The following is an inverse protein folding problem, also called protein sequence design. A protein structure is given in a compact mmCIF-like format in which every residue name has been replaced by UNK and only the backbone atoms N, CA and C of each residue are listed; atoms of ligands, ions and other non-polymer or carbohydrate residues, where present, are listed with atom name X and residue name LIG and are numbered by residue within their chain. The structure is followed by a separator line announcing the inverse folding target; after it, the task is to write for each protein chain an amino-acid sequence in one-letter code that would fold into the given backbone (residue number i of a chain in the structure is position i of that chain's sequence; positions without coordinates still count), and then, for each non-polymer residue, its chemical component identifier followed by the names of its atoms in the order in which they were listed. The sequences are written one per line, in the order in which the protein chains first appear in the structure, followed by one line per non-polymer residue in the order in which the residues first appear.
data_IF_089983179947
#
_entry.id   IF_089983179947
#
_cell.length_a   1.000
_cell.length_b   1.000
_cell.length_c   1.000
_cell.angle_alpha   90.00
_cell.angle_beta   90.00
_cell.angle_gamma   90.00
#
_symmetry.space_group_name_H-M   'P 1'
#
loop_
_entity.id
_entity.type
_entity.pdbx_description
1 polymer ?
#
# COMPACT_ATOMS: atom_id res chain seq x y z
N UNK A 1 -38.57 -14.15 -55.01
CA UNK A 1 -37.77 -14.82 -53.84
C UNK A 1 -38.10 -13.51 -52.53
N UNK A 2 -39.06 -13.64 -51.91
CA UNK A 2 -39.57 -12.64 -51.03
C UNK A 2 -38.60 -12.68 -49.57
N UNK A 3 -37.44 -11.75 -49.51
CA UNK A 3 -36.94 -11.94 -48.51
C UNK A 3 -37.57 -11.91 -46.91
N UNK A 4 -37.63 -13.36 -46.51
CA UNK A 4 -38.17 -13.16 -45.43
C UNK A 4 -37.57 -12.63 -44.04
N UNK A 5 -37.00 -11.73 -44.05
CA UNK A 5 -36.57 -11.18 -42.47
C UNK A 5 -36.48 -12.23 -41.64
N UNK A 6 -35.40 -12.84 -40.91
CA UNK A 6 -35.62 -13.92 -39.73
C UNK A 6 -35.90 -12.88 -38.14
N UNK A 7 -37.49 -12.57 -38.16
CA UNK A 7 -37.51 -12.03 -36.88
C UNK A 7 -36.89 -13.03 -35.41
N UNK A 8 -36.06 -12.67 -35.16
CA UNK A 8 -35.33 -12.96 -33.95
C UNK A 8 -36.60 -13.27 -33.05
N UNK A 9 -37.04 -14.15 -32.73
CA UNK A 9 -38.30 -14.24 -31.46
C UNK A 9 -37.40 -13.68 -29.82
N UNK A 10 -38.45 -12.13 -29.97
CA UNK A 10 -38.02 -11.72 -28.70
C UNK A 10 -37.81 -12.70 -27.59
N UNK A 11 -36.62 -12.27 -26.78
CA UNK A 11 -35.90 -13.29 -25.63
C UNK A 11 -37.54 -13.24 -24.73
N UNK A 12 -37.37 -14.41 -24.13
CA UNK A 12 -38.29 -14.58 -23.46
C UNK A 12 -37.77 -13.71 -21.87
N UNK A 13 -39.46 -13.82 -21.34
CA UNK A 13 -39.38 -12.60 -19.88
C UNK A 13 -38.18 -13.30 -18.99
N UNK A 14 -37.49 -12.58 -18.84
CA UNK A 14 -36.36 -12.55 -17.57
C UNK A 14 -36.73 -12.57 -16.09
N UNK A 15 -36.70 -13.70 -15.83
CA UNK A 15 -36.59 -13.89 -14.07
C UNK A 15 -35.52 -14.07 -13.37
N UNK A 16 -36.09 -13.47 -11.83
CA UNK A 16 -37.09 -13.02 -11.63
C UNK A 16 -37.09 -11.72 -11.60
N UNK A 17 -38.60 -11.59 -11.46
CA UNK A 17 -39.23 -9.60 -12.11
C UNK A 17 -38.29 -8.92 -11.25
N UNK A 18 -38.35 -7.57 -11.30
CA UNK A 18 -37.76 -6.97 -10.68
C UNK A 18 -39.33 -5.64 -10.01
N UNK A 19 -39.16 -5.10 -8.86
CA UNK A 19 -40.52 -4.45 -7.90
C UNK A 19 -41.08 -3.93 -9.04
N UNK A 20 -40.23 -3.04 -9.95
CA UNK A 20 -41.57 -2.49 -10.81
C UNK A 20 -42.60 -3.16 -11.67
N UNK A 21 -41.97 -4.20 -12.26
CA UNK A 21 -42.20 -5.05 -13.08
C UNK A 21 -43.44 -5.82 -12.49
N UNK A 22 -43.40 -6.03 -11.15
CA UNK A 22 -44.51 -6.98 -10.34
C UNK A 22 -45.47 -5.89 -10.11
N UNK A 23 -45.07 -4.53 -9.25
CA UNK A 23 -46.59 -3.29 -9.62
C UNK A 23 -47.17 -3.18 -10.37
N UNK A 24 -45.87 -2.93 -11.66
CA UNK A 24 -47.43 -2.67 -12.93
C UNK A 24 -48.11 -3.74 -13.47
N UNK A 25 -47.42 -5.28 -13.26
CA UNK A 25 -48.39 -6.45 -13.52
C UNK A 25 -49.33 -6.83 -12.60
N UNK A 26 -49.24 -6.35 -11.65
CA UNK A 26 -50.60 -5.77 -10.39
C UNK A 26 -51.50 -5.26 -11.04
N UNK A 27 -50.97 -4.00 -11.01
CA UNK A 27 -52.02 -2.63 -11.38
C UNK A 27 -52.94 -2.97 -12.84
N UNK A 28 -51.96 -3.68 -13.90
CA UNK A 28 -52.64 -4.18 -15.28
C UNK A 28 -53.59 -5.20 -14.93
N UNK A 29 -53.41 -6.10 -13.75
CA UNK A 29 -54.34 -7.53 -13.65
C UNK A 29 -55.17 -6.69 -12.91
N UNK A 30 -55.53 -5.68 -12.09
CA UNK A 30 -56.41 -5.03 -11.32
C UNK A 30 -57.59 -4.25 -12.27
N UNK A 31 -56.82 -3.43 -13.01
CA UNK A 31 -57.66 -2.82 -14.38
C UNK A 31 -58.94 -3.73 -15.52
N UNK A 32 -57.41 -5.28 -15.56
CA UNK A 32 -58.25 -5.79 -16.56
C UNK A 32 -58.97 -6.80 -16.00
N UNK A 33 -59.07 -7.09 -14.67
CA UNK A 33 -60.12 -8.12 -14.32
C UNK A 33 -61.25 -7.45 -13.52
N UNK A 34 -61.10 -5.98 -13.22
CA UNK A 34 -62.49 -4.83 -13.31
C UNK A 34 -62.96 -4.91 -14.48
N UNK A 35 -62.25 -5.09 -15.56
CA UNK A 35 -63.19 -4.36 -17.15
C UNK A 35 -64.09 -5.53 -17.53
N UNK A 36 -62.71 -7.19 -16.96
CA UNK A 36 -63.76 -8.36 -17.30
C UNK A 36 -64.83 -8.73 -16.67
N UNK A 37 -65.03 -8.29 -15.30
CA UNK A 37 -66.18 -8.46 -14.54
C UNK A 37 -67.07 -7.60 -14.79
N UNK A 38 -66.73 -6.33 -15.19
CA UNK A 38 -68.21 -5.06 -15.77
C UNK A 38 -68.85 -5.73 -17.17
N UNK A 39 -67.69 -6.27 -17.88
CA UNK A 39 -68.30 -6.64 -19.28
C UNK A 39 -68.73 -8.32 -19.16
N UNK A 40 -68.67 -9.11 -18.53
CA UNK A 40 -69.58 -9.87 -17.85
C UNK A 40 -70.88 -9.50 -17.14
N UNK A 41 -70.72 -8.91 -16.23
CA UNK A 41 -72.08 -8.42 -15.76
C UNK A 41 -72.90 -7.81 -16.80
N UNK A 42 -72.57 -7.19 -17.66
CA UNK A 42 -72.85 -6.72 -18.68
C UNK A 42 -73.98 -7.38 -20.14
N UNK A 43 -72.93 -8.77 -20.03
CA UNK A 43 -73.60 -9.52 -21.10
C UNK A 43 -74.67 -10.32 -20.28
N UNK A 44 -74.46 -10.78 -18.91
CA UNK A 44 -75.52 -11.53 -17.90
C UNK A 44 -76.27 -10.31 -17.79
N UNK A 45 -77.22 -9.09 -17.48
CA UNK A 45 -77.93 -7.95 -17.44
C UNK A 45 -78.55 -7.94 -19.09
N UNK A 46 -77.85 -8.08 -19.96
CA UNK A 46 -78.33 -7.91 -21.48
C UNK A 46 -79.04 -9.73 -21.46
N UNK A 47 -78.64 -10.46 -21.25
CA UNK A 47 -79.42 -12.25 -21.18
C UNK A 47 -80.77 -12.11 -20.45
N UNK A 48 -80.71 -11.47 -19.39
CA UNK A 48 -81.23 -11.16 -18.40
C UNK A 48 -82.47 -9.94 -18.77
N UNK A 49 -82.37 -9.69 -19.58
CA UNK A 49 -83.42 -8.38 -20.18
C UNK A 49 -84.42 -9.06 -21.11
N UNK A 50 -85.30 -7.90 -21.29
CA UNK A 50 -86.75 -8.44 -22.08
C UNK A 50 -86.40 -7.67 -23.49
N UNK A 51 -85.28 -7.45 -24.43
CA UNK A 51 -84.11 -7.27 -25.35
C UNK A 51 -83.48 -8.24 -25.68
N UNK A 52 -82.91 -9.25 -24.83
CA UNK A 52 -82.46 -10.67 -25.45
C UNK A 52 -83.55 -11.59 -26.37
N UNK A 53 -83.36 -12.51 -26.79
CA UNK A 53 -83.49 -13.72 -27.55
C UNK A 53 -84.42 -14.60 -26.63
N UNK A 54 -85.99 -14.55 -26.30
CA UNK A 54 -86.30 -15.28 -25.12
C UNK A 54 -85.74 -16.67 -25.08
N UNK A 55 -85.78 -17.53 -23.94
CA UNK A 55 -85.06 -19.02 -24.08
C UNK A 55 -87.03 -19.99 -24.48
N UNK A 56 -86.44 -20.40 -25.69
CA UNK A 56 -87.07 -21.20 -26.33
C UNK A 56 -87.91 -22.76 -26.11
N UNK A 57 -86.40 -23.34 -25.11
CA UNK A 57 -86.60 -24.36 -24.30
C UNK A 57 -85.87 -24.65 -23.01
N UNK A 58 -85.90 -25.25 -21.97
CA UNK A 58 -85.34 -25.63 -20.67
C UNK A 58 -83.50 -25.91 -20.93
N UNK A 59 -83.56 -26.70 -22.09
CA UNK A 59 -81.90 -26.75 -22.99
C UNK A 59 -81.09 -25.56 -23.42
N UNK A 60 -79.89 -26.10 -22.47
CA UNK A 60 -78.81 -24.89 -22.94
C UNK A 60 -78.20 -25.22 -24.02
N UNK A 61 -78.88 -25.69 -25.46
CA UNK A 61 -78.85 -25.41 -27.18
C UNK A 61 -79.88 -24.07 -27.62
N UNK A 62 -80.36 -23.59 -26.57
CA UNK A 62 -81.19 -22.10 -27.12
C UNK A 62 -80.54 -21.22 -27.27
N UNK A 63 -81.33 -20.49 -28.32
CA UNK A 63 -80.08 -19.62 -29.29
C UNK A 63 -79.71 -18.57 -28.35
N UNK A 64 -80.34 -18.29 -27.19
CA UNK A 64 -80.13 -16.77 -26.05
C UNK A 64 -79.19 -17.75 -25.30
N UNK A 65 -78.76 -19.01 -24.70
CA UNK A 65 -77.61 -19.71 -24.21
C UNK A 65 -76.54 -19.60 -25.23
N UNK A 66 -76.55 -20.07 -26.15
CA UNK A 66 -75.44 -19.96 -27.26
C UNK A 66 -74.65 -18.70 -27.89
N UNK A 67 -76.04 -17.56 -27.58
CA UNK A 67 -75.39 -16.29 -27.57
C UNK A 67 -74.56 -15.78 -26.64
N UNK A 68 -75.32 -16.14 -24.78
CA UNK A 68 -74.69 -15.87 -24.24
C UNK A 68 -73.04 -16.18 -23.95
N UNK A 69 -72.95 -17.45 -24.04
CA UNK A 69 -72.22 -18.59 -24.00
C UNK A 69 -70.77 -17.59 -25.00
N UNK A 70 -71.11 -17.26 -26.79
CA UNK A 70 -70.73 -17.09 -27.57
C UNK A 70 -69.98 -15.57 -26.65
N UNK A 71 -70.18 -14.44 -26.35
CA UNK A 71 -70.37 -13.45 -25.77
C UNK A 71 -69.05 -13.39 -24.35
N UNK A 72 -69.67 -14.77 -23.46
CA UNK A 72 -68.86 -15.11 -22.48
C UNK A 72 -67.36 -15.34 -22.85
N UNK A 73 -67.32 -16.17 -24.11
CA UNK A 73 -65.84 -16.90 -24.43
C UNK A 73 -65.38 -15.77 -25.08
N UNK A 74 -65.83 -14.95 -25.97
CA UNK A 74 -65.04 -13.34 -25.80
C UNK A 74 -64.78 -12.62 -25.16
N UNK A 75 -65.35 -12.28 -24.17
CA UNK A 75 -64.84 -11.65 -23.00
C UNK A 75 -63.97 -12.06 -22.71
N UNK A 76 -63.67 -13.47 -22.17
CA UNK A 76 -62.44 -14.02 -21.81
C UNK A 76 -61.58 -14.64 -22.98
N UNK A 77 -61.61 -14.52 -24.10
CA UNK A 77 -60.34 -14.31 -25.44
C UNK A 77 -59.73 -13.24 -25.42
N UNK A 78 -60.55 -11.74 -24.92
CA UNK A 78 -60.06 -10.36 -25.05
C UNK A 78 -59.52 -10.14 -23.89
N UNK A 79 -59.66 -10.82 -22.92
CA UNK A 79 -58.59 -10.86 -21.67
C UNK A 79 -57.53 -11.37 -21.39
N UNK A 80 -57.67 -12.97 -21.86
CA UNK A 80 -56.36 -13.59 -21.86
C UNK A 80 -55.52 -13.41 -23.10
N UNK A 81 -55.71 -12.78 -24.12
CA UNK A 81 -55.28 -13.06 -25.28
C UNK A 81 -55.22 -11.18 -26.05
N UNK A 82 -55.10 -10.35 -25.28
CA UNK A 82 -54.87 -9.18 -25.36
C UNK A 82 -53.33 -8.49 -25.56
N UNK A 83 -53.21 -7.66 -26.19
CA UNK A 83 -52.18 -7.33 -27.38
C UNK A 83 -51.12 -6.05 -26.12
N UNK A 84 -51.38 -5.78 -24.92
CA UNK A 84 -51.50 -4.80 -24.03
C UNK A 84 -49.26 -5.90 -23.74
N UNK A 85 -48.76 -4.72 -24.01
CA UNK A 85 -47.31 -5.42 -23.92
C UNK A 85 -46.86 -5.45 -22.38
N UNK A 86 -47.70 -4.86 -21.41
CA UNK A 86 -47.29 -4.38 -20.25
C UNK A 86 -47.78 -5.85 -19.00
N UNK A 87 -48.64 -6.80 -20.18
CA UNK A 87 -49.10 -8.14 -19.37
C UNK A 87 -48.13 -8.88 -18.81
N UNK A 88 -47.80 -9.86 -17.55
CA UNK A 88 -47.46 -10.98 -17.71
C UNK A 88 -47.03 -11.72 -18.97
N UNK A 89 -48.18 -12.23 -19.05
CA UNK A 89 -47.47 -13.33 -20.24
C UNK A 89 -47.35 -12.41 -21.78
N UNK A 90 -47.11 -11.64 -21.78
CA UNK A 90 -46.82 -10.65 -23.25
C UNK A 90 -45.71 -10.96 -23.64
N UNK A 91 -44.89 -11.60 -23.81
CA UNK A 91 -43.63 -12.10 -24.32
C UNK A 91 -43.83 -14.03 -24.64
N UNK A 92 -44.89 -14.33 -23.93
CA UNK A 92 -45.15 -15.94 -23.82
C UNK A 92 -45.84 -16.07 -25.39
N UNK A 93 -45.13 -16.27 -26.35
CA UNK A 93 -46.10 -16.48 -27.47
C UNK A 93 -46.48 -17.59 -28.02
N UNK A 94 -45.66 -19.05 -27.37
CA UNK A 94 -46.53 -20.17 -27.51
C UNK A 94 -47.47 -20.35 -26.87
N UNK A 95 -47.51 -19.79 -25.57
CA UNK A 95 -49.11 -19.71 -24.61
C UNK A 95 -50.04 -18.91 -25.32
N UNK A 96 -49.96 -17.73 -25.86
CA UNK A 96 -50.99 -17.18 -27.03
C UNK A 96 -51.39 -17.84 -28.30
N UNK A 97 -50.32 -18.41 -29.05
CA UNK A 97 -50.91 -18.82 -29.88
C UNK A 97 -51.64 -20.36 -29.49
N UNK A 98 -51.45 -21.14 -28.49
CA UNK A 98 -51.90 -22.36 -28.11
C UNK A 98 -53.75 -21.98 -27.63
N UNK A 99 -53.44 -20.91 -26.74
CA UNK A 99 -54.82 -20.51 -26.11
C UNK A 99 -55.71 -19.69 -27.57
N UNK A 100 -54.96 -19.17 -28.58
CA UNK A 100 -55.88 -18.63 -29.63
C UNK A 100 -56.44 -19.85 -30.81
N UNK A 101 -56.13 -20.67 -30.46
CA UNK A 101 -56.04 -21.76 -31.06
C UNK A 101 -56.86 -22.72 -30.11
N UNK A 102 -56.74 -23.18 -29.15
CA UNK A 102 -58.23 -23.33 -28.14
C UNK A 102 -59.58 -22.50 -28.13
N UNK A 103 -59.13 -21.51 -28.40
CA UNK A 103 -60.39 -20.21 -28.43
C UNK A 103 -60.74 -20.73 -29.75
N UNK A 104 -60.44 -20.80 -30.89
CA UNK A 104 -60.67 -21.06 -32.32
C UNK A 104 -61.67 -22.20 -32.58
N UNK A 105 -61.23 -23.16 -31.45
CA UNK A 105 -62.55 -24.63 -31.76
C UNK A 105 -63.17 -24.86 -30.26
N UNK A 106 -63.58 -23.70 -30.53
CA UNK A 106 -64.85 -23.71 -29.52
C UNK A 106 -65.95 -25.41 -29.04
N UNK A 107 -65.99 -26.37 -30.18
CA UNK A 107 -66.33 -27.34 -30.27
C UNK A 107 -65.45 -28.56 -29.43
N UNK A 108 -64.50 -28.48 -29.90
CA UNK A 108 -63.13 -29.70 -28.68
C UNK A 108 -62.93 -29.05 -27.89
N UNK A 109 -62.68 -27.71 -27.69
CA UNK A 109 -62.19 -26.50 -26.18
C UNK A 109 -63.38 -26.52 -25.09
N UNK A 110 -63.63 -27.17 -23.90
CA UNK A 110 -64.64 -26.03 -23.42
C UNK A 110 -64.14 -24.96 -22.51
N UNK A 111 -64.58 -23.64 -21.80
CA UNK A 111 -64.42 -22.52 -21.65
C UNK A 111 -63.51 -22.84 -19.86
N UNK A 112 -63.85 -24.06 -19.35
CA UNK A 112 -63.62 -24.69 -18.07
C UNK A 112 -61.62 -25.07 -18.11
N UNK A 113 -61.50 -26.09 -19.51
CA UNK A 113 -60.52 -26.37 -20.18
C UNK A 113 -59.22 -25.23 -20.28
N UNK A 114 -60.04 -24.16 -21.09
CA UNK A 114 -58.93 -23.22 -21.30
C UNK A 114 -58.51 -22.45 -19.99
N UNK A 115 -59.43 -22.05 -18.92
CA UNK A 115 -59.18 -21.15 -17.21
C UNK A 115 -57.91 -22.15 -16.73
N UNK A 116 -57.99 -23.43 -17.01
CA UNK A 116 -57.26 -24.66 -16.45
C UNK A 116 -55.95 -24.01 -16.87
N UNK A 117 -55.66 -24.52 -18.23
CA UNK A 117 -54.22 -24.21 -19.16
C UNK A 117 -53.95 -22.65 -18.76
N UNK A 118 -54.77 -21.85 -18.40
CA UNK A 118 -54.42 -20.50 -18.22
C UNK A 118 -53.25 -20.38 -16.38
N UNK A 119 -54.51 -20.82 -15.51
CA UNK A 119 -54.12 -21.34 -14.44
C UNK A 119 -53.07 -22.26 -14.26
N UNK A 120 -52.55 -22.89 -15.13
CA UNK A 120 -51.50 -23.64 -15.13
C UNK A 120 -49.97 -22.92 -15.66
N UNK A 121 -50.04 -21.64 -16.57
CA UNK A 121 -49.30 -20.92 -16.87
C UNK A 121 -48.90 -20.29 -15.79
N UNK A 122 -50.22 -19.71 -15.31
CA UNK A 122 -50.03 -18.22 -14.47
C UNK A 122 -49.00 -19.07 -13.05
N UNK A 123 -49.08 -20.21 -12.76
CA UNK A 123 -48.14 -21.09 -11.66
C UNK A 123 -47.06 -20.91 -11.77
N UNK A 124 -46.64 -21.28 -13.42
CA UNK A 124 -45.71 -21.63 -13.60
C UNK A 124 -44.93 -20.51 -13.92
N UNK A 125 -45.23 -19.16 -14.01
CA UNK A 125 -45.22 -17.85 -14.38
C UNK A 125 -44.86 -17.49 -12.13
N UNK A 126 -45.55 -17.60 -11.74
CA UNK A 126 -45.33 -17.31 -10.06
C UNK A 126 -43.70 -18.16 -9.41
N UNK A 127 -44.42 -19.53 -9.96
CA UNK A 127 -42.90 -20.34 -9.24
C UNK A 127 -41.42 -19.76 -9.95
N UNK A 128 -41.53 -18.96 -11.07
CA UNK A 128 -40.17 -18.54 -12.20
C UNK A 128 -39.89 -17.28 -10.76
N UNK A 129 -40.88 -16.53 -10.85
CA UNK A 129 -40.82 -15.39 -10.47
C UNK A 129 -40.44 -15.43 -8.73
N UNK A 130 -41.35 -16.08 -8.05
CA UNK A 130 -40.70 -15.67 -6.44
C UNK A 130 -39.83 -16.97 -6.29
N UNK A 131 -40.46 -18.12 -6.51
CA UNK A 131 -39.40 -19.13 -6.49
C UNK A 131 -38.28 -19.47 -6.34
N UNK A 132 -37.85 -18.35 -7.73
CA UNK A 132 -36.20 -18.57 -8.33
C UNK A 132 -35.16 -17.94 -7.11
N UNK A 133 -34.40 -19.14 -6.69
CA UNK A 133 -32.99 -19.32 -6.20
C UNK A 133 -32.07 -17.96 -6.42
N UNK A 134 -31.64 -17.05 -5.58
CA UNK A 134 -30.43 -16.31 -6.42
C UNK A 134 -29.28 -16.45 -5.12
N UNK A 135 -28.22 -16.25 -5.65
CA UNK A 135 -26.90 -16.40 -5.10
C UNK A 135 -27.06 -15.46 -3.36
N UNK A 136 -27.41 -14.78 -3.51
CA UNK A 136 -27.45 -14.01 -1.81
C UNK A 136 -28.72 -14.35 -1.04
N UNK A 137 -29.21 -15.90 -1.41
CA UNK A 137 -30.65 -16.18 -0.37
C UNK A 137 -29.76 -17.08 0.47
N UNK A 138 -30.53 -16.39 1.98
CA UNK A 138 -30.21 -16.95 3.27
C UNK A 138 -30.47 -18.54 3.10
N UNK A 139 -30.48 -19.52 4.13
CA UNK A 139 -30.97 -20.99 3.57
C UNK A 139 -32.75 -20.80 4.27
N UNK A 140 -32.65 -19.67 5.51
CA UNK A 140 -33.82 -19.88 5.83
C UNK A 140 -35.04 -19.54 4.11
N UNK A 141 -34.38 -18.49 3.63
CA UNK A 141 -34.90 -17.81 2.11
C UNK A 141 -35.22 -18.99 1.05
N UNK A 142 -34.05 -20.25 1.14
CA UNK A 142 -34.15 -21.08 0.21
C UNK A 142 -35.34 -22.05 0.42
N UNK A 143 -35.62 -22.48 2.18
CA UNK A 143 -36.36 -23.21 2.80
C UNK A 143 -38.04 -22.80 1.95
N UNK A 144 -37.82 -21.74 3.11
CA UNK A 144 -39.54 -20.82 2.09
C UNK A 144 -39.89 -20.92 0.95
N UNK A 145 -39.03 -20.58 0.14
CA UNK A 145 -39.18 -20.45 -1.46
C UNK A 145 -39.63 -22.09 -2.19
N UNK A 146 -38.95 -22.98 -1.69
CA UNK A 146 -38.72 -24.58 -1.87
C UNK A 146 -40.50 -25.03 -1.52
N UNK A 147 -40.52 -24.38 0.14
CA UNK A 147 -42.10 -24.73 0.47
C UNK A 147 -43.40 -24.61 -0.30
N UNK A 148 -42.93 -22.54 -0.94
CA UNK A 148 -44.04 -22.14 -1.64
C UNK A 148 -43.98 -22.84 -2.82
N UNK A 149 -43.21 -23.25 -3.74
CA UNK A 149 -42.98 -23.77 -4.91
C UNK A 149 -43.64 -24.88 -4.44
N UNK A 150 -43.45 -25.85 -3.48
CA UNK A 150 -44.42 -26.93 -3.48
C UNK A 150 -46.11 -26.58 -3.14
N UNK A 151 -46.17 -25.96 -2.33
CA UNK A 151 -47.33 -25.67 -2.09
C UNK A 151 -48.41 -24.88 -3.34
N UNK A 152 -47.72 -23.93 -4.28
CA UNK A 152 -48.07 -23.91 -5.83
C UNK A 152 -48.33 -25.28 -6.70
N UNK A 153 -47.83 -26.05 -6.48
CA UNK A 153 -47.49 -27.66 -7.54
C UNK A 153 -48.54 -28.36 -6.55
N UNK A 154 -48.84 -28.85 -5.32
CA UNK A 154 -49.81 -29.03 -5.09
C UNK A 154 -51.13 -28.22 -4.86
N UNK A 155 -51.55 -27.32 -6.09
CA UNK A 155 -52.75 -26.75 -6.18
C UNK A 155 -53.34 -25.98 -5.18
N UNK A 156 -52.56 -25.39 -4.08
CA UNK A 156 -52.79 -24.39 -2.95
C UNK A 156 -53.57 -23.36 -2.97
N UNK A 157 -54.74 -22.96 -2.60
CA UNK A 157 -55.31 -21.40 -2.85
C UNK A 157 -54.04 -20.46 -2.73
N UNK A 158 -54.09 -20.10 -4.27
CA UNK A 158 -53.25 -18.74 -4.54
C UNK A 158 -52.49 -17.80 -3.59
N UNK A 159 -53.91 -16.84 -3.45
CA UNK A 159 -54.10 -16.10 -2.23
C UNK A 159 -53.29 -16.67 -0.80
N UNK A 160 -53.60 -17.51 -0.54
CA UNK A 160 -53.09 -17.62 0.87
C UNK A 160 -51.72 -18.16 0.63
N UNK A 161 -51.12 -19.06 -0.52
CA UNK A 161 -49.79 -19.13 -0.74
C UNK A 161 -49.41 -17.73 -0.69
N UNK A 162 -49.67 -16.84 -1.45
CA UNK A 162 -48.93 -15.14 -1.67
C UNK A 162 -48.80 -15.34 -0.62
N UNK A 163 -50.08 -14.67 0.74
CA UNK A 163 -49.94 -14.15 1.86
C UNK A 163 -48.80 -14.43 2.82
N UNK A 164 -48.56 -16.37 2.65
CA UNK A 164 -47.81 -17.05 3.17
C UNK A 164 -46.08 -16.51 3.01
N UNK A 165 -45.97 -16.24 1.45
CA UNK A 165 -44.92 -15.62 0.91
C UNK A 165 -44.51 -14.31 1.60
N UNK A 166 -45.72 -13.60 1.44
CA UNK A 166 -45.37 -12.21 2.20
C UNK A 166 -44.68 -12.17 3.71
N UNK A 167 -45.64 -13.16 4.46
CA UNK A 167 -45.25 -13.37 5.30
C UNK A 167 -43.43 -13.90 5.82
N UNK A 168 -43.17 -14.73 5.08
CA UNK A 168 -41.82 -15.01 5.76
C UNK A 168 -40.82 -14.15 4.70
N UNK A 169 -41.41 -13.43 3.62
CA UNK A 169 -40.84 -12.51 2.97
C UNK A 169 -40.67 -11.10 4.00
N UNK A 170 -41.22 -11.13 4.60
CA UNK A 170 -40.82 -9.81 5.74
C UNK A 170 -40.28 -10.01 6.82
N UNK A 171 -39.93 -11.46 7.49
CA UNK A 171 -39.33 -11.50 8.38
C UNK A 171 -37.51 -11.60 7.82
N UNK A 172 -37.55 -11.48 6.59
CA UNK A 172 -36.24 -11.83 6.07
C UNK A 172 -35.47 -10.13 6.14
N UNK A 173 -36.56 -9.64 6.25
CA UNK A 173 -36.15 -7.85 5.64
C UNK A 173 -34.93 -7.58 6.68
N UNK A 174 -34.16 -6.34 6.45
CA UNK A 174 -32.70 -6.09 7.57
C UNK A 174 -33.42 -5.20 8.41
N UNK A 175 -34.42 -4.59 8.07
CA UNK A 175 -34.94 -3.74 9.28
C UNK A 175 -36.34 -3.08 9.28
N UNK A 176 -36.86 -2.57 10.39
CA UNK A 176 -38.35 -2.35 10.33
C UNK A 176 -38.81 -1.33 9.13
N UNK A 177 -37.96 -0.92 9.05
CA UNK A 177 -38.27 0.23 7.67
C UNK A 177 -38.70 0.04 6.32
N UNK A 178 -37.96 -1.36 6.24
CA UNK A 178 -37.99 -1.77 4.92
C UNK A 178 -39.57 -2.74 4.80
N UNK A 179 -39.53 -3.25 5.71
CA UNK A 179 -41.26 -3.77 6.26
C UNK A 179 -42.05 -3.09 5.98
N UNK A 180 -41.89 -1.97 6.79
CA UNK A 180 -42.82 -0.67 6.70
C UNK A 180 -43.07 -0.37 4.88
N UNK A 181 -41.72 -0.36 4.66
CA UNK A 181 -41.75 0.18 3.01
C UNK A 181 -42.47 -0.80 2.07
N UNK A 182 -42.51 -2.27 2.56
CA UNK A 182 -43.14 -3.31 1.61
C UNK A 182 -44.41 -4.16 2.06
N UNK A 183 -44.58 -3.10 3.21
CA UNK A 183 -46.11 -3.16 3.34
C UNK A 183 -47.61 -2.05 3.14
N UNK A 184 -46.45 -0.45 3.10
CA UNK A 184 -47.42 0.32 2.36
C UNK A 184 -47.38 -0.08 0.82
N UNK A 185 -46.34 -0.72 0.34
CA UNK A 185 -46.51 -0.94 -1.34
C UNK A 185 -47.37 -1.67 -1.46
N UNK A 186 -47.40 -2.73 -0.33
CA UNK A 186 -48.67 -3.98 -1.13
C UNK A 186 -49.64 -3.35 -1.04
N UNK A 187 -50.20 -2.06 -0.05
CA UNK A 187 -51.66 -1.38 -0.21
C UNK A 187 -52.00 -0.50 -0.68
N UNK A 188 -51.00 -0.08 -1.74
CA UNK A 188 -51.56 0.62 -3.54
C UNK A 188 -51.75 -0.17 -4.37
N UNK A 189 -52.99 1.03 -5.23
CA UNK A 189 -53.48 0.50 -6.41
C UNK A 189 -52.88 1.15 -7.60
N UNK A 190 -51.78 2.13 -7.41
CA UNK A 190 -51.35 2.85 -8.50
C UNK A 190 -50.15 3.17 -8.59
N UNK A 191 -49.37 3.84 -9.66
CA UNK A 191 -48.25 4.11 -9.28
C UNK A 191 -48.45 5.43 -8.49
N UNK A 192 -49.35 6.53 -8.84
CA UNK A 192 -49.13 8.15 -8.58
C UNK A 192 -49.18 8.15 -6.57
N UNK A 193 -50.12 6.56 -6.36
CA UNK A 193 -49.51 6.48 -4.81
C UNK A 193 -48.37 6.13 -4.07
N UNK A 194 -47.78 5.12 -4.68
CA UNK A 194 -46.61 4.93 -4.72
C UNK A 194 -45.34 5.79 -4.46
N UNK A 195 -45.53 7.03 -5.35
CA UNK A 195 -44.27 8.20 -5.42
C UNK A 195 -43.87 8.73 -3.48
N UNK A 196 -44.89 8.92 -3.02
CA UNK A 196 -44.88 9.12 -1.44
C UNK A 196 -44.10 8.27 -0.80
N UNK A 197 -44.42 7.17 -0.70
CA UNK A 197 -43.64 5.91 -0.31
C UNK A 197 -42.43 5.95 -0.44
N UNK A 198 -41.97 6.11 -2.58
CA UNK A 198 -40.54 5.76 -2.86
C UNK A 198 -39.28 7.32 -2.58
N UNK A 199 -40.15 8.82 -2.26
CA UNK A 199 -39.88 9.80 -1.63
C UNK A 199 -39.51 9.44 -0.33
N UNK A 200 -40.49 9.05 0.22
CA UNK A 200 -40.60 8.70 2.13
C UNK A 200 -38.83 7.56 2.51
N UNK A 201 -39.19 6.66 1.64
CA UNK A 201 -38.21 5.39 1.89
C UNK A 201 -36.80 5.68 1.60
N UNK A 202 -36.65 5.92 0.18
CA UNK A 202 -35.19 6.53 -0.24
C UNK A 202 -34.49 7.96 -0.06
N UNK A 203 -35.47 8.79 -0.04
CA UNK A 203 -35.18 10.45 -0.25
C UNK A 203 -35.27 11.11 1.16
N UNK A 204 -35.66 10.62 2.35
CA UNK A 204 -35.81 11.04 3.43
C UNK A 204 -35.15 12.00 3.85
N UNK A 205 -35.01 13.43 4.29
CA UNK A 205 -34.10 14.18 4.73
C UNK A 205 -33.92 13.68 5.97
N UNK A 206 -32.16 13.70 6.66
CA UNK A 206 -31.63 13.56 7.93
C UNK A 206 -30.67 14.78 8.24
N UNK A 207 -31.11 15.12 9.17
CA UNK A 207 -30.42 16.27 9.98
C UNK A 207 -28.85 15.97 9.90
N UNK A 208 -28.02 15.00 9.73
CA UNK A 208 -27.52 14.12 9.97
C UNK A 208 -26.54 14.56 8.33
N UNK A 209 -27.38 14.56 6.90
CA UNK A 209 -27.48 14.58 5.74
C UNK A 209 -25.94 16.09 5.42
N UNK A 210 -25.02 15.18 5.11
CA UNK A 210 -24.32 16.10 4.24
C UNK A 210 -24.78 16.80 2.92
N UNK A 211 -24.32 18.44 2.86
CA UNK A 211 -24.95 19.15 1.51
C UNK A 211 -25.20 18.41 0.31
N UNK A 212 -23.92 17.10 -0.12
CA UNK A 212 -24.20 16.19 -1.29
C UNK A 212 -25.39 15.07 -1.01
N UNK A 213 -25.51 14.77 -0.09
CA UNK A 213 -26.60 13.55 0.24
C UNK A 213 -27.63 14.22 0.18
N UNK A 214 -28.10 15.76 0.53
CA UNK A 214 -29.47 16.30 0.37
C UNK A 214 -29.51 16.73 -0.83
N UNK A 215 -28.49 16.92 -1.63
CA UNK A 215 -28.81 17.02 -3.40
C UNK A 215 -29.01 15.99 -3.87
N UNK A 216 -28.36 15.21 -3.54
CA UNK A 216 -28.25 13.03 -4.30
C UNK A 216 -30.00 13.14 -3.77
N UNK A 217 -30.57 12.97 -2.32
CA UNK A 217 -31.68 12.59 -1.62
C UNK A 217 -32.92 13.76 -3.09
N UNK A 218 -32.54 14.92 -3.09
CA UNK A 218 -33.86 16.19 -3.53
C UNK A 218 -33.50 15.59 -5.12
N UNK A 219 -32.39 15.26 -5.68
CA UNK A 219 -32.72 14.90 -7.12
C UNK A 219 -33.49 13.82 -7.40
N UNK A 220 -33.24 12.69 -6.84
CA UNK A 220 -34.26 11.55 -6.95
C UNK A 220 -35.80 11.75 -6.62
N UNK A 221 -35.73 12.37 -5.50
CA UNK A 221 -37.16 12.80 -5.52
C UNK A 221 -37.74 13.51 -6.40
N UNK A 222 -37.20 14.51 -6.59
CA UNK A 222 -37.69 14.83 -7.88
C UNK A 222 -37.59 13.98 -9.07
N UNK A 223 -37.24 12.98 -9.32
CA UNK A 223 -37.25 11.86 -10.42
C UNK A 223 -38.76 11.04 -9.93
N UNK A 224 -38.94 10.88 -8.91
CA UNK A 224 -40.20 10.24 -8.46
C UNK A 224 -41.61 10.95 -8.47
N UNK A 225 -41.05 12.28 -8.23
CA UNK A 225 -41.83 13.39 -8.50
C UNK A 225 -42.90 13.54 -10.05
N UNK A 226 -41.99 13.61 -10.76
CA UNK A 226 -41.79 12.89 -12.25
C UNK A 226 -42.51 12.01 -13.04
N UNK A 227 -42.87 11.17 -12.07
CA UNK A 227 -43.79 9.93 -12.46
C UNK A 227 -42.53 9.35 -13.32
N UNK A 228 -41.21 8.75 -13.14
CA UNK A 228 -40.48 8.31 -13.80
C UNK A 228 -40.40 7.12 -13.06
N UNK A 229 -40.21 5.59 -13.82
CA UNK A 229 -40.37 4.47 -13.52
C UNK A 229 -39.76 3.87 -11.96
N UNK A 230 -40.01 3.47 -10.80
CA UNK A 230 -39.40 2.72 -10.27
C UNK A 230 -37.83 2.20 -10.08
N UNK A 231 -38.04 1.37 -11.00
CA UNK A 231 -36.87 0.54 -11.31
C UNK A 231 -35.46 1.37 -12.16
N UNK A 232 -35.96 2.21 -12.98
CA UNK A 232 -34.77 3.22 -13.49
C UNK A 232 -34.57 4.35 -12.66
N UNK A 233 -35.22 4.48 -11.72
CA UNK A 233 -34.70 5.58 -11.04
C UNK A 233 -33.79 5.42 -9.79
N UNK A 234 -33.79 3.99 -9.29
CA UNK A 234 -33.42 3.37 -8.42
C UNK A 234 -32.25 2.57 -9.29
N UNK A 235 -31.67 2.31 -10.22
CA UNK A 235 -31.04 1.96 -11.30
C UNK A 235 -30.23 3.16 -11.31
N UNK A 236 -30.60 4.09 -11.53
CA UNK A 236 -29.76 5.36 -11.74
C UNK A 236 -29.39 5.68 -10.24
N UNK A 237 -29.63 5.80 -8.77
CA UNK A 237 -29.11 5.51 -7.93
C UNK A 237 -27.97 5.08 -7.61
N UNK A 238 -28.39 3.34 -7.69
CA UNK A 238 -27.54 2.60 -7.37
C UNK A 238 -26.21 2.78 -8.18
N UNK A 239 -26.57 3.01 -9.52
CA UNK A 239 -24.77 3.87 -10.76
C UNK A 239 -23.96 5.14 -9.97
N UNK A 240 -24.62 6.34 -9.69
CA UNK A 240 -24.29 7.03 -8.93
C UNK A 240 -23.64 6.79 -7.73
N UNK A 241 -24.17 5.97 -7.24
CA UNK A 241 -23.44 5.70 -5.42
C UNK A 241 -22.56 4.60 -6.05
N UNK A 242 -22.58 3.88 -6.71
CA UNK A 242 -21.38 2.63 -7.07
C UNK A 242 -20.09 3.71 -7.96
N UNK A 243 -20.20 5.01 -8.93
CA UNK A 243 -19.31 5.67 -9.13
C UNK A 243 -19.17 6.72 -7.93
N UNK A 244 -19.56 6.82 -7.00
CA UNK A 244 -19.00 7.99 -6.11
C UNK A 244 -17.92 7.40 -5.21
N UNK A 245 -18.29 5.77 -4.71
CA UNK A 245 -17.21 5.05 -4.30
C UNK A 245 -16.64 4.47 -4.34
N UNK A 246 -16.47 4.61 -5.85
CA UNK A 246 -15.10 4.10 -6.57
C UNK A 246 -14.21 5.60 -6.67
N UNK A 247 -15.00 6.70 -6.91
CA UNK A 247 -13.93 8.01 -6.52
C UNK A 247 -13.34 8.10 -5.45
N UNK A 248 -14.13 7.54 -4.05
CA UNK A 248 -13.68 7.41 -2.61
C UNK A 248 -12.39 6.52 -2.95
N UNK A 249 -13.20 5.52 -3.30
CA UNK A 249 -11.64 4.31 -3.47
C UNK A 249 -10.43 5.08 -3.98
N UNK A 250 -10.66 5.61 -5.26
CA UNK A 250 -9.18 6.15 -5.72
C UNK A 250 -8.52 7.11 -4.94
N UNK A 251 -9.46 8.18 -4.65
CA UNK A 251 -8.87 8.46 -3.30
C UNK A 251 -8.26 8.55 -2.52
N UNK A 252 -8.83 7.41 -1.58
CA UNK A 252 -7.99 6.92 -0.82
C UNK A 252 -6.83 5.59 -0.98
N UNK A 253 -6.69 5.15 -2.45
CA UNK A 253 -5.50 4.23 -2.29
C UNK A 253 -4.53 5.68 -2.91
N UNK A 254 -4.99 6.91 -3.45
CA UNK A 254 -3.77 7.38 -4.19
C UNK A 254 -3.38 8.22 -2.84
N UNK A 255 -4.22 8.54 -1.80
CA UNK A 255 -3.40 8.73 -0.01
C UNK A 255 -2.56 7.89 0.76
N UNK A 256 -2.75 6.50 0.61
CA UNK A 256 -2.32 5.43 0.42
C UNK A 256 -0.96 5.05 0.06
N UNK A 257 -0.75 5.35 -0.95
CA UNK A 257 0.37 5.48 -1.70
C UNK A 257 1.44 6.65 -1.18
N UNK A 258 0.63 7.98 -1.48
CA UNK A 258 1.57 8.95 -0.61
C UNK A 258 2.48 8.48 0.77
N UNK A 259 1.47 8.07 1.47
CA UNK A 259 1.87 7.93 2.75
C UNK A 259 2.86 6.78 2.88
N UNK A 260 2.97 6.19 1.76
CA UNK A 260 3.96 4.69 1.63
C UNK A 260 5.27 5.41 0.91
N UNK A 261 5.61 6.55 -0.08
CA UNK A 261 6.35 6.81 -0.50
C UNK A 261 7.02 8.06 0.86
N UNK A 262 6.36 8.28 1.75
CA UNK A 262 6.52 9.41 2.52
C UNK A 262 7.30 8.56 3.99
N UNK A 263 7.07 7.19 3.97
CA UNK A 263 7.66 6.79 4.86
C UNK A 263 8.73 5.59 4.18
N UNK A 264 8.74 5.40 3.12
CA UNK A 264 10.19 4.89 2.49
C UNK A 264 11.18 6.02 2.45
N UNK A 265 10.71 7.35 2.30
CA UNK A 265 11.82 8.37 1.79
C UNK A 265 11.77 8.61 3.52
N UNK A 266 11.27 8.57 4.53
CA UNK A 266 11.79 9.11 6.14
C UNK A 266 12.76 7.77 6.52
N UNK A 267 12.85 6.30 5.81
CA UNK A 267 13.26 5.40 6.22
C UNK A 267 14.87 5.49 5.76
N UNK A 268 14.70 5.68 4.53
CA UNK A 268 15.98 6.40 3.63
C UNK A 268 16.39 7.23 4.31
N UNK A 269 16.47 8.35 5.07
CA UNK A 269 16.75 9.32 5.96
C UNK A 269 17.38 9.31 6.75
N UNK A 270 16.72 8.07 7.53
CA UNK A 270 17.20 7.40 8.64
C UNK A 270 18.10 6.21 8.48
N UNK A 271 18.04 6.34 7.45
CA UNK A 271 19.62 4.92 7.18
C UNK A 271 20.93 5.75 6.95
N UNK A 272 20.48 6.82 6.11
CA UNK A 272 21.31 7.83 5.37
C UNK A 272 22.32 8.41 6.55
N UNK A 273 21.06 9.32 7.89
CA UNK A 273 21.53 9.86 8.78
C UNK A 273 22.88 8.81 9.54
N UNK A 274 22.07 7.70 10.02
CA UNK A 274 22.85 6.72 10.58
C UNK A 274 23.80 5.85 9.88
N UNK A 275 24.28 6.03 8.38
CA UNK A 275 25.59 5.68 8.02
C UNK A 275 26.35 6.99 8.19
N UNK A 276 26.04 8.18 7.79
CA UNK A 276 26.94 9.12 8.50
C UNK A 276 27.14 9.53 9.61
N UNK A 277 26.89 9.25 10.62
CA UNK A 277 27.29 8.89 12.32
C UNK A 277 28.07 7.77 11.70
N UNK A 278 28.12 6.58 12.06
CA UNK A 278 29.43 5.82 11.66
C UNK A 278 30.26 6.51 10.84
N UNK A 279 29.98 6.61 9.76
CA UNK A 279 31.32 7.48 9.86
C UNK A 279 32.25 8.59 10.16
N UNK A 280 31.29 9.21 10.90
CA UNK A 280 32.07 10.35 11.98
C UNK A 280 32.94 9.68 13.20
N UNK A 281 32.01 8.90 13.44
CA UNK A 281 32.57 8.04 15.07
C UNK A 281 33.38 7.16 14.21
N UNK A 282 34.08 6.78 13.30
CA UNK A 282 35.45 5.77 12.70
C UNK A 282 36.32 7.06 12.34
N UNK A 283 35.76 8.19 12.08
CA UNK A 283 36.78 9.35 11.69
C UNK A 283 37.58 10.00 12.99
N UNK A 284 36.71 9.85 14.20
CA UNK A 284 37.11 10.38 15.50
C UNK A 284 38.06 9.43 16.09
N UNK A 285 37.71 8.18 16.12
CA UNK A 285 38.73 7.16 16.35
C UNK A 285 40.34 7.06 15.55
N UNK A 286 39.89 7.42 13.92
CA UNK A 286 41.45 7.86 13.50
C UNK A 286 42.20 8.60 14.41
N UNK A 287 41.62 9.74 14.43
CA UNK A 287 42.56 10.98 15.16
C UNK A 287 42.31 11.22 16.11
N UNK A 288 41.66 10.29 16.95
CA UNK A 288 42.23 9.98 18.50
C UNK A 288 43.78 8.89 18.14
N UNK A 289 43.95 7.97 17.40
CA UNK A 289 44.87 6.90 17.54
C UNK A 289 46.38 7.82 16.53
N UNK A 290 46.28 8.63 16.10
CA UNK A 290 46.90 9.33 15.02
C UNK A 290 47.74 10.95 16.16
N UNK A 291 46.83 11.01 17.53
CA UNK A 291 47.18 12.06 18.60
C UNK A 291 48.60 11.95 19.45
N UNK A 292 48.63 10.32 19.73
CA UNK A 292 49.43 10.29 20.96
C UNK A 292 50.49 8.92 20.78
N UNK A 293 51.38 9.17 21.57
CA UNK A 293 52.30 8.29 21.15
C UNK A 293 53.06 8.01 22.59
N UNK A 294 53.68 6.66 22.95
CA UNK A 294 54.32 6.47 24.15
C UNK A 294 55.59 7.19 24.38
N UNK A 295 55.98 7.20 25.86
CA UNK A 295 57.25 7.72 26.14
C UNK A 295 58.20 6.76 25.65
N UNK A 296 59.28 6.59 25.56
CA UNK A 296 60.67 6.02 24.60
C UNK A 296 61.55 5.28 25.86
N UNK A 297 61.39 5.89 26.57
CA UNK A 297 62.48 5.86 28.09
C UNK A 297 61.57 4.13 28.41
N UNK A 298 62.69 3.56 28.56
CA UNK A 298 62.62 2.12 29.10
C UNK A 298 61.54 2.36 30.72
N UNK A 299 60.61 1.93 31.28
CA UNK A 299 59.54 1.26 31.87
C UNK A 299 58.83 2.73 32.27
N UNK A 300 58.88 3.43 31.31
CA UNK A 300 57.30 5.09 31.16
C UNK A 300 56.34 4.29 30.50
N UNK A 301 55.00 4.14 30.99
CA UNK A 301 54.19 4.01 29.94
C UNK A 301 52.84 5.03 29.84
N UNK A 302 53.88 6.40 29.47
CA UNK A 302 53.06 7.30 29.66
C UNK A 302 52.92 8.00 28.56
N UNK A 303 51.67 8.36 28.25
CA UNK A 303 51.14 8.78 26.72
C UNK A 303 51.55 10.11 26.34
N UNK A 304 52.40 10.70 25.17
CA UNK A 304 52.85 11.97 24.90
C UNK A 304 52.14 12.45 23.62
N UNK A 305 51.24 13.36 24.15
CA UNK A 305 50.63 13.90 23.22
C UNK A 305 51.00 15.03 22.52
N UNK A 306 50.52 14.22 20.81
CA UNK A 306 51.41 14.78 19.90
C UNK A 306 50.75 15.84 19.12
N UNK A 307 49.21 16.29 19.75
CA UNK A 307 48.81 17.89 19.36
C UNK A 307 48.61 18.72 20.03
N UNK A 308 49.43 18.87 20.74
CA UNK A 308 50.40 20.36 21.29
C UNK A 308 51.43 20.66 21.18
N UNK A 309 51.52 21.81 20.17
CA UNK A 309 52.93 22.35 19.32
C UNK A 309 53.72 22.59 20.93
N UNK A 310 55.22 22.17 20.52
CA UNK A 310 55.76 22.27 21.39
C UNK A 310 56.01 20.79 22.72
N UNK A 311 54.81 20.44 22.66
CA UNK A 311 54.74 19.40 23.82
C UNK A 311 55.53 18.53 23.88
N UNK A 312 55.74 17.95 22.93
CA UNK A 312 56.44 16.61 22.89
C UNK A 312 57.66 16.52 22.53
N UNK A 313 58.77 16.21 24.25
CA UNK A 313 59.73 16.20 23.66
C UNK A 313 60.87 15.12 22.51
N UNK A 314 61.01 15.06 21.48
CA UNK A 314 61.84 14.37 20.64
C UNK A 314 62.89 14.22 20.44
N UNK A 315 63.73 13.40 19.86
CA UNK A 315 65.31 13.19 19.26
C UNK A 315 65.54 13.98 18.24
N UNK A 316 66.30 15.19 18.01
CA UNK A 316 66.01 15.76 16.68
C UNK A 316 66.63 15.13 15.88
N UNK A 317 67.29 14.08 15.68
CA UNK A 317 68.26 13.35 14.62
C UNK A 317 67.21 12.18 13.98
N UNK A 318 66.43 11.91 15.06
CA UNK A 318 65.35 10.68 14.71
C UNK A 318 64.11 11.46 13.87
N UNK A 319 63.68 12.33 14.46
CA UNK A 319 62.67 13.49 13.37
C UNK A 319 63.16 14.02 12.47
N UNK A 320 64.57 13.82 12.05
CA UNK A 320 65.36 14.58 11.14
C UNK A 320 65.27 13.05 9.78
N UNK A 321 66.04 11.95 10.48
CA UNK A 321 65.71 11.12 9.54
C UNK A 321 64.42 10.33 9.66
N UNK A 322 62.90 10.40 10.39
CA UNK A 322 61.95 10.07 10.16
C UNK A 322 60.82 11.03 8.90
N UNK A 323 61.53 12.00 8.46
CA UNK A 323 61.36 13.10 7.51
C UNK A 323 61.86 12.69 5.91
N UNK A 324 62.73 11.96 6.41
CA UNK A 324 63.51 11.42 4.65
C UNK A 324 63.59 10.25 4.77
N UNK A 325 62.96 9.13 5.70
CA UNK A 325 63.15 7.63 5.20
C UNK A 325 61.35 7.52 6.04
N UNK A 326 60.69 6.51 5.20
CA UNK A 326 59.58 5.91 6.04
C UNK A 326 59.87 5.73 7.27
N UNK A 327 59.51 5.39 7.97
CA UNK A 327 59.14 4.98 9.61
C UNK A 327 59.61 3.27 9.75
N UNK A 328 59.79 2.43 10.28
CA UNK A 328 59.87 1.31 10.50
C UNK A 328 60.60 0.71 11.99
N UNK A 329 60.45 -0.49 12.18
CA UNK A 329 60.51 -1.14 13.26
C UNK A 329 62.41 -0.45 14.03
N UNK A 330 63.06 -0.35 13.29
CA UNK A 330 64.37 -0.30 13.67
C UNK A 330 65.08 1.37 13.82
N UNK A 331 64.12 2.26 12.49
CA UNK A 331 64.40 3.46 12.87
C UNK A 331 62.66 4.38 13.08
N UNK A 332 62.42 4.47 14.02
CA UNK A 332 60.39 5.37 14.33
C UNK A 332 61.44 6.55 15.16
N UNK A 333 60.34 7.87 15.01
CA UNK A 333 60.34 8.86 16.39
C UNK A 333 60.61 8.46 17.20
N UNK A 334 60.94 8.95 18.44
CA UNK A 334 61.31 8.39 19.40
C UNK A 334 61.08 10.10 20.19
N UNK A 335 59.96 9.68 21.23
CA UNK A 335 59.28 11.01 22.10
C UNK A 335 59.26 10.26 23.53
N UNK A 336 59.39 11.72 24.34
CA UNK A 336 59.76 11.40 25.50
C UNK A 336 58.81 12.38 26.19
N UNK A 337 58.20 11.85 27.33
CA UNK A 337 57.10 12.85 28.36
C UNK A 337 57.52 13.53 28.89
N UNK A 338 58.91 14.12 29.28
CA UNK A 338 59.63 15.01 29.99
C UNK A 338 61.14 15.07 29.82
N UNK A 339 61.69 16.35 30.34
CA UNK A 339 63.16 16.43 29.84
C UNK A 339 64.12 15.28 30.63
N UNK A 340 63.41 15.00 32.00
CA UNK A 340 64.65 13.84 32.43
C UNK A 340 64.68 13.03 31.93
N UNK A 341 63.23 12.30 31.66
CA UNK A 341 63.54 10.51 30.66
C UNK A 341 64.20 10.92 29.14
N UNK A 342 64.22 12.30 28.73
CA UNK A 342 65.36 12.11 27.81
C UNK A 342 66.68 12.40 27.88
N UNK A 343 66.99 13.19 28.93
CA UNK A 343 68.36 12.86 29.33
C UNK A 343 68.47 11.82 30.11
N UNK A 344 68.25 11.33 30.85
CA UNK A 344 68.38 9.83 31.22
C UNK A 344 68.72 8.60 30.07
N UNK A 345 67.80 8.70 28.86
CA UNK A 345 67.73 7.60 27.58
C UNK A 345 68.96 8.11 26.94
N UNK A 346 69.51 9.62 26.95
CA UNK A 346 70.28 9.89 25.84
C UNK A 346 71.52 9.73 25.63
N UNK A 347 71.66 9.00 26.38
CA UNK A 347 72.98 8.19 25.65
C UNK A 347 72.67 6.58 25.37
N UNK A 348 71.75 6.07 26.20
CA UNK A 348 70.93 4.76 25.41
C UNK A 348 70.63 4.75 24.32
N UNK A 349 69.98 5.44 24.17
CA UNK A 349 68.97 5.76 22.98
C UNK A 349 70.14 6.08 21.43
N UNK A 350 71.25 7.12 22.06
CA UNK A 350 72.82 7.45 20.93
C UNK A 350 72.93 6.14 20.42
N UNK A 351 73.48 5.83 21.57
CA UNK A 351 74.64 4.50 20.70
C UNK A 351 73.49 3.31 20.14
N UNK A 352 72.24 3.02 21.03
CA UNK A 352 71.60 2.35 20.20
C UNK A 352 70.50 2.51 18.70
N UNK A 353 70.40 4.00 18.24
CA UNK A 353 69.74 4.47 17.28
C UNK A 353 70.34 5.21 16.13
N UNK A 354 71.28 5.28 16.73
CA UNK A 354 72.52 6.62 15.96
C UNK A 354 73.87 6.45 15.10
N UNK A 355 74.15 4.87 15.34
CA UNK A 355 75.38 4.49 15.01
C UNK A 355 75.25 4.66 13.36
N UNK A 356 76.92 4.97 13.35
CA UNK A 356 76.86 4.97 11.78
C UNK A 356 77.26 3.44 11.40
N UNK A 357 76.77 3.18 10.09
CA UNK A 357 76.78 2.40 9.04
C UNK A 357 78.10 1.54 8.70
N UNK A 358 79.09 2.68 8.97
CA UNK A 358 80.56 2.49 8.37
C UNK A 358 81.08 1.41 9.90
N UNK A 359 80.39 1.45 10.34
CA UNK A 359 81.07 0.87 12.05
C UNK A 359 81.06 -0.92 12.05
N UNK A 360 80.44 -1.52 10.75
CA UNK A 360 80.14 -2.57 10.44
C UNK A 360 81.24 -3.13 9.58
N UNK A 361 82.06 -2.08 9.14
CA UNK A 361 83.48 -2.20 8.14
C UNK A 361 84.33 -2.05 8.81
N UNK A 362 84.59 -1.39 10.00
CA UNK A 362 85.87 -1.61 10.90
C UNK A 362 86.31 -0.28 10.60
N UNK A 363 86.10 0.88 9.70
CA UNK A 363 86.90 1.74 9.24
C UNK A 363 86.17 3.29 9.33
N UNK A 364 85.15 3.14 10.23
CA UNK A 364 84.31 4.27 10.88
C UNK A 364 85.14 4.85 11.42
N UNK A 365 84.85 6.18 11.20
CA UNK A 365 86.00 7.50 11.67
C UNK A 365 85.66 8.08 13.23
N UNK A 366 84.41 7.64 13.11
CA UNK A 366 84.14 7.40 15.10
C UNK A 366 84.93 6.84 16.09
N UNK A 367 85.88 6.06 15.30
CA UNK A 367 86.80 4.69 16.38
C UNK A 367 88.38 5.41 16.60
N UNK A 368 88.42 6.70 16.37
CA UNK A 368 89.55 7.22 16.49
C UNK A 368 89.45 8.70 17.81
N UNK A 369 88.05 9.07 18.16
CA UNK A 369 88.10 9.88 19.38
C UNK A 369 87.49 8.94 20.84
N UNK A 370 88.28 9.93 21.17
CA UNK A 370 88.65 9.28 22.67
C UNK A 370 87.61 9.72 23.55
N UNK A 371 86.69 8.94 24.14
CA UNK A 371 85.63 8.82 25.10
C UNK A 371 85.49 10.22 26.37
N UNK A 372 85.86 11.41 25.49
CA UNK A 372 85.90 12.24 26.59
C UNK A 372 85.79 13.75 26.09
N UNK A 373 85.06 13.92 24.53
CA UNK A 373 84.65 15.15 23.79
C UNK A 373 83.45 15.15 23.28
N UNK A 374 82.25 15.70 23.99
CA UNK A 374 81.35 16.11 22.98
C UNK A 374 80.54 15.55 22.17
N UNK A 375 79.89 14.26 21.87
CA UNK A 375 79.98 13.82 20.09
C UNK A 375 78.83 14.98 19.10
N UNK A 376 79.22 15.44 18.53
CA UNK A 376 78.58 16.87 18.05
C UNK A 376 77.17 15.78 16.80
N UNK A 377 76.63 15.91 16.98
CA UNK A 377 75.72 15.19 15.74
C UNK A 377 75.18 16.15 14.37
N UNK A 378 76.15 17.15 14.67
CA UNK A 378 76.55 18.20 13.23
C UNK A 378 77.61 17.59 12.05
N UNK A 379 76.55 17.37 11.30
CA UNK A 379 77.17 16.97 9.76
C UNK A 379 77.43 15.39 9.72
N UNK A 380 76.51 14.71 10.41
CA UNK A 380 76.14 13.98 10.18
C UNK A 380 75.35 13.45 8.78
N UNK A 381 75.29 12.31 8.16
CA UNK A 381 74.74 12.23 6.51
C UNK A 381 73.90 11.28 6.06
N UNK A 382 73.04 11.11 5.70
CA UNK A 382 72.48 9.94 4.70
C UNK A 382 72.73 10.42 3.43
N UNK A 383 72.54 8.42 3.19
CA UNK A 383 73.08 8.34 1.82
C UNK A 383 71.62 8.80 0.51
N UNK A 384 71.51 9.47 0.20
CA UNK A 384 70.78 9.99 -0.90
C UNK A 384 69.76 8.47 -1.07
N UNK A 385 70.47 8.03 -2.38
CA UNK A 385 70.91 6.78 -2.68
C UNK A 385 69.39 5.79 -1.82
N UNK A 386 70.23 5.39 -0.84
CA UNK A 386 69.34 4.83 0.12
C UNK A 386 67.97 5.24 0.46
N UNK A 387 67.89 6.35 0.88
CA UNK A 387 66.93 7.44 1.12
C UNK A 387 65.97 7.08 0.10
N UNK A 388 66.25 7.37 -0.85
CA UNK A 388 65.25 7.18 -1.88
C UNK A 388 64.43 5.82 -2.01
N UNK A 389 64.91 4.54 -1.89
CA UNK A 389 65.23 3.43 -1.80
C UNK A 389 64.40 3.10 -0.29
N UNK A 390 63.84 3.95 0.82
CA UNK A 390 63.31 3.84 1.57
C UNK A 390 64.42 3.39 2.81
N UNK A 391 65.39 3.12 2.84
CA UNK A 391 66.76 2.59 3.61
C UNK A 391 67.07 4.25 3.88
N UNK A 392 67.51 3.75 5.98
CA UNK A 392 68.61 4.46 6.89
C UNK A 392 70.04 3.86 6.40
N UNK A 393 70.56 4.73 5.57
CA UNK A 393 72.20 4.88 5.21
C UNK A 393 72.70 6.00 6.28
N UNK A 394 72.98 5.71 7.33
CA UNK A 394 73.53 6.84 8.54
C UNK A 394 75.24 6.75 8.51
N UNK A 395 75.77 8.15 7.80
CA UNK A 395 77.41 8.22 8.77
C UNK A 395 77.57 9.38 9.30
N UNK A 396 78.52 9.02 10.12
CA UNK A 396 79.02 9.87 11.33
C UNK A 396 79.33 11.14 10.75
N UNK A 397 79.98 11.38 9.55
CA UNK A 397 80.48 12.32 8.65
C UNK A 397 80.61 12.27 6.99
N UNK A 398 80.82 13.65 6.61
CA UNK A 398 80.99 13.24 5.09
C UNK A 398 82.28 12.67 4.36
N UNK A 399 83.52 12.43 5.64
CA UNK A 399 84.68 11.98 5.51
C UNK A 399 84.58 10.47 5.39
N UNK A 400 83.19 9.84 6.36
CA UNK A 400 83.24 8.74 6.74
C UNK A 400 82.96 8.20 5.61
N UNK A 401 81.84 8.76 5.16
CA UNK A 401 80.84 8.37 3.77
C UNK A 401 82.08 8.28 2.50
N UNK A 402 82.85 9.39 2.46
CA UNK A 402 83.66 9.27 1.29
C UNK A 402 84.39 8.27 1.49
N UNK A 403 84.95 7.75 2.74
CA UNK A 403 86.32 6.98 2.83
C UNK A 403 85.52 5.42 2.76
N UNK A 404 84.07 5.04 3.04
CA UNK A 404 83.46 4.09 2.97
C UNK A 404 82.58 3.92 1.91
N UNK A 405 82.37 4.64 0.96
CA UNK A 405 80.97 4.67 0.06
C UNK A 405 81.81 3.53 -1.19
N UNK A 406 82.65 3.15 -1.69
CA UNK A 406 82.85 2.05 -2.77
C UNK A 406 82.21 0.71 -1.94
N UNK A 407 82.65 0.47 -0.88
CA UNK A 407 81.91 -0.64 0.02
C UNK A 407 80.51 -0.48 0.17
N UNK A 408 79.92 0.69 0.83
CA UNK A 408 78.57 1.10 0.82
C UNK A 408 77.86 0.44 -0.53
N UNK A 409 78.06 1.56 -1.53
CA UNK A 409 77.88 1.35 -3.07
C UNK A 409 77.70 0.07 -3.48
N UNK A 410 78.61 -0.91 -3.11
CA UNK A 410 78.69 -2.61 -3.36
C UNK A 410 77.74 -3.58 -2.84
N UNK A 411 77.86 -3.12 -1.88
CA UNK A 411 76.41 -3.91 -0.75
C UNK A 411 75.23 -3.26 -0.87
N UNK A 412 74.51 -2.12 -0.77
CA UNK A 412 73.33 -1.15 -0.96
C UNK A 412 72.80 -0.72 -2.22
N UNK A 413 73.83 -0.11 -2.99
CA UNK A 413 73.29 0.17 -4.44
C UNK A 413 73.19 -0.80 -5.08
N UNK A 414 71.84 -0.66 -5.57
CA UNK A 414 71.66 -1.76 -6.75
C UNK A 414 71.64 -1.15 -8.38
N UNK A 415 72.46 0.02 -8.38
CA UNK A 415 72.57 0.75 -9.74
C UNK A 415 73.96 1.48 -9.60
N UNK A 416 74.62 0.09 -10.30
CA UNK A 416 75.76 0.64 -10.39
C UNK A 416 76.32 2.10 -11.49
N UNK A 417 75.57 3.12 -11.64
CA UNK A 417 75.41 4.09 -12.26
C UNK A 417 75.08 5.62 -10.58
N UNK A 418 74.84 4.95 -9.50
CA UNK A 418 74.14 5.66 -8.56
C UNK A 418 75.39 6.96 -7.67
N UNK A 419 75.08 7.96 -8.33
CA UNK A 419 75.65 9.17 -7.73
C UNK A 419 76.23 9.36 -6.75
N UNK A 420 77.44 9.40 -6.64
CA UNK A 420 77.90 10.32 -4.72
C UNK A 420 77.47 11.52 -4.64
N UNK A 421 76.24 11.02 -3.58
CA UNK A 421 75.21 12.29 -2.64
C UNK A 421 74.82 11.92 -1.47
N UNK A 422 74.69 12.78 -0.44
CA UNK A 422 74.62 12.80 0.97
C UNK A 422 73.66 14.10 0.53
N UNK A 423 72.88 13.74 1.71
CA UNK A 423 72.07 14.54 2.65
C UNK A 423 72.69 14.94 4.48
N UNK A 424 73.20 16.10 4.42
CA UNK A 424 73.95 16.30 5.93
C UNK A 424 72.88 16.74 6.49
N UNK A 425 72.86 16.09 8.05
CA UNK A 425 71.87 16.97 9.32
C UNK A 425 72.77 18.51 9.57
N UNK A 426 72.29 19.17 9.37
CA UNK A 426 72.49 20.63 10.28
C UNK A 426 71.43 20.73 12.01
N UNK A 427 72.41 21.36 12.79
CA UNK A 427 71.20 21.56 13.74
C UNK A 427 71.33 22.78 13.80
N UNK A 428 69.38 22.63 13.73
CA UNK A 428 69.04 24.35 13.39
C UNK A 428 69.40 25.63 14.42
N UNK A 429 69.87 26.67 14.11
CA UNK A 429 70.65 27.73 14.66
C UNK A 429 69.32 27.76 16.44
N UNK A 430 68.42 27.13 16.25
CA UNK A 430 67.41 27.37 17.45
C UNK A 430 67.26 26.57 18.34
N UNK A 431 68.35 25.81 18.18
CA UNK A 431 68.68 24.09 19.33
C UNK A 431 69.34 24.52 20.68
N UNK A 432 68.69 24.95 21.85
CA UNK A 432 69.44 24.55 23.21
C UNK A 432 69.34 23.69 23.63
N UNK A 433 71.09 23.53 24.32
CA UNK A 433 71.25 22.42 24.68
C UNK A 433 71.60 23.72 26.36
N UNK A 434 70.69 22.89 26.75
CA UNK A 434 70.81 23.16 28.46
C UNK A 434 71.38 22.58 29.42
N UNK A 435 72.82 23.07 29.32
CA UNK A 435 73.50 21.92 30.68
C UNK A 435 73.14 22.32 31.60
N UNK A 436 72.08 21.16 32.63
CA UNK A 436 71.74 21.58 34.01
C UNK A 436 72.85 20.89 34.71
N UNK A 437 73.65 21.90 34.97
CA UNK A 437 74.75 21.59 36.25
C UNK A 437 73.87 21.39 37.31
N UNK A 438 74.43 20.58 37.42
CA UNK A 438 74.00 19.98 39.36
C UNK A 438 74.24 21.03 40.17
N UNK A 439 73.64 21.97 40.97
CA UNK A 439 73.71 22.89 42.04
C UNK A 439 72.90 22.52 43.00
N UNK A 440 74.04 21.87 44.28
CA UNK A 440 73.25 20.92 45.63
C UNK A 440 73.33 22.13 46.61
N UNK A 441 72.07 22.97 46.31
CA UNK A 441 71.74 23.99 47.81
C UNK A 441 70.76 24.77 47.89
N UNK A 442 69.52 24.54 48.54
CA UNK A 442 68.80 25.02 49.59
C UNK A 442 67.54 26.04 48.65
N UNK A 443 66.09 25.27 48.82
CA UNK A 443 65.44 25.20 50.05
C UNK A 443 64.36 24.84 50.02
N UNK A 444 63.76 23.89 50.75
CA UNK A 444 61.96 23.97 51.21
C UNK A 444 61.44 25.34 51.00
N UNK A 445 60.49 26.12 49.95
CA UNK A 445 59.77 27.03 50.25
C UNK A 445 58.28 26.80 49.59
N UNK A 446 57.53 26.55 50.96
CA UNK A 446 56.09 26.25 51.08
C UNK A 446 55.66 26.38 49.77
N UNK A 447 54.29 25.07 50.24
CA UNK A 447 53.15 24.76 49.17
C UNK A 447 52.09 26.53 49.78
N UNK A 448 51.80 27.21 48.62
CA UNK A 448 50.58 27.82 48.75
C UNK A 448 49.31 27.75 47.96
N UNK A 449 48.56 26.69 47.99
CA UNK A 449 47.52 26.71 47.76
C UNK A 449 46.90 27.97 46.96
N UNK A 450 46.49 27.92 45.85
CA UNK A 450 45.31 28.82 45.31
C UNK A 450 44.05 27.79 44.50
N UNK A 451 43.10 27.45 45.09
CA UNK A 451 41.93 27.34 44.70
C UNK A 451 41.71 27.83 43.70
N UNK A 452 41.16 27.65 42.73
CA UNK A 452 39.95 27.84 41.85
C UNK A 452 38.50 27.36 41.40
N UNK A 453 37.86 28.09 42.81
CA UNK A 453 36.53 27.40 42.47
C UNK A 453 35.71 27.84 40.77
N UNK A 454 34.63 27.19 40.35
CA UNK A 454 34.81 27.02 39.38
C UNK A 454 33.91 28.33 38.36
N UNK A 455 33.55 28.27 37.65
CA UNK A 455 32.36 28.57 36.35
C UNK A 455 32.42 27.54 35.06
#
# INVERSE_FOLDING_TARGET
MEDTSFELRPQGQTYPLTLGERLEHADNYRVDHEALRKTLESIKKFYESPFATPHTTDHKDCESCIGEDRQTRKAYRDWYLSEDPDRWYSKLFDYKTELQSMFEQPKIHRLDEIHTRVDDEFLAHLKKDLCAHRPDDSEDVVEFKDRIAMELDQGKNISKVLNAYLTEYIKTCPSPDHVDFILHLHDTTTHKQRIPIYISYYCSPLESDSISVRNYKSKYARMFENEIPYDEVVAAMKKESARTKDTEIAQLQHRLNELNLAQSAHLKAKAKKAEKDTLKYLHHQQVEKESKALCSYDGCDEDVDLSVPGGAIQCILCDWIASKVPEDRDHKRTYYCSPSHALLDHEDHDKADHYCLSAHWKDCCLSEFSADEEVSHDGMCLCKVCMVSGHKALFCSEECYEKNYNQHAAEWHTDENAQRSLEIFKIPDDFIVEDFVDDPGIESGEIVDTEMHGV
#
